data_IF_189730618176
#
_entry.id   IF_189730618176
#
_cell.length_a   1.000
_cell.length_b   1.000
_cell.length_c   1.000
_cell.angle_alpha   90.00
_cell.angle_beta   90.00
_cell.angle_gamma   90.00
#
_symmetry.space_group_name_H-M   'P 1'
#
loop_
_entity.id
_entity.type
_entity.pdbx_description
1 polymer ?
#
# COMPACT_ATOMS: atom_id res chain seq x y z
N UNK A 1 1.98 -6.08 -13.61
CA UNK A 1 1.59 -4.89 -13.21
C UNK A 1 3.19 -3.55 -13.17
N UNK A 2 3.28 -2.65 -14.00
CA UNK A 2 4.60 -2.39 -13.52
C UNK A 2 4.34 -0.72 -12.75
N UNK A 3 4.94 0.32 -12.48
CA UNK A 3 4.64 1.48 -11.89
C UNK A 3 3.60 2.41 -12.67
N UNK A 4 4.00 2.36 -13.95
CA UNK A 4 3.71 3.58 -14.89
C UNK A 4 2.15 2.75 -15.41
N UNK A 5 1.90 1.38 -15.18
CA UNK A 5 0.46 1.00 -15.35
C UNK A 5 -0.35 1.30 -14.03
N UNK A 6 -0.20 1.55 -12.85
CA UNK A 6 -0.52 1.21 -11.59
C UNK A 6 -1.39 3.11 -11.44
N UNK A 7 0.53 3.63 -11.42
CA UNK A 7 -0.06 5.40 -11.81
C UNK A 7 -1.01 5.48 -13.19
N UNK A 8 -1.40 5.17 -14.16
CA UNK A 8 -2.47 5.19 -15.19
C UNK A 8 -3.48 4.85 -14.50
N UNK A 9 -3.96 3.73 -14.14
CA UNK A 9 -4.81 3.22 -13.16
C UNK A 9 -5.44 3.97 -12.30
N UNK A 10 -4.87 4.27 -11.79
CA UNK A 10 -5.46 5.39 -10.38
C UNK A 10 -5.56 6.90 -11.04
N UNK A 11 -4.94 6.95 -11.65
CA UNK A 11 -5.16 8.65 -12.31
C UNK A 11 -6.71 8.51 -13.54
N UNK A 12 -6.54 7.48 -13.62
CA UNK A 12 -8.31 7.54 -14.49
C UNK A 12 -9.10 6.97 -13.53
N UNK A 13 -9.14 7.16 -12.46
CA UNK A 13 -10.39 6.75 -11.45
C UNK A 13 -10.49 8.03 -10.48
N UNK A 14 -11.57 8.78 -11.07
CA UNK A 14 -12.01 9.92 -10.13
C UNK A 14 -11.71 10.32 -8.75
N UNK A 15 -12.23 9.11 -8.15
CA UNK A 15 -11.94 8.88 -6.63
C UNK A 15 -10.73 9.03 -5.84
N UNK A 16 -9.65 7.88 -6.50
CA UNK A 16 -8.70 7.32 -5.87
C UNK A 16 -7.74 8.54 -6.11
N UNK A 17 -7.59 9.05 -7.49
CA UNK A 17 -6.72 10.03 -7.60
C UNK A 17 -7.15 11.29 -7.22
N UNK A 18 -7.96 11.58 -5.87
CA UNK A 18 -7.78 12.67 -5.41
C UNK A 18 -6.79 12.55 -4.43
N UNK A 19 -6.61 11.16 -3.51
CA UNK A 19 -6.25 10.70 -2.04
C UNK A 19 -4.51 10.48 -2.75
N UNK A 20 -4.73 9.86 -3.96
CA UNK A 20 -3.22 9.11 -4.51
C UNK A 20 -2.27 9.90 -4.03
N UNK A 21 -1.30 9.64 -3.41
CA UNK A 21 0.00 10.45 -3.47
C UNK A 21 1.47 9.92 -3.97
N UNK A 22 1.35 8.32 -4.31
CA UNK A 22 2.29 7.40 -5.36
C UNK A 22 2.40 6.63 -4.98
N UNK A 23 3.45 5.99 -5.69
CA UNK A 23 3.78 4.39 -5.72
C UNK A 23 5.18 4.05 -5.46
N UNK A 24 5.32 3.33 -4.29
CA UNK A 24 6.27 3.48 -3.33
C UNK A 24 7.28 2.71 -3.16
N UNK A 25 8.68 1.57 -3.22
CA UNK A 25 9.58 0.99 -2.42
C UNK A 25 9.46 0.70 -0.71
N UNK A 26 9.28 -0.50 -0.12
CA UNK A 26 8.75 -0.07 0.86
C UNK A 26 9.78 0.67 2.17
N UNK A 27 10.90 0.87 1.39
CA UNK A 27 11.65 1.42 2.28
C UNK A 27 11.74 3.01 2.27
N UNK A 28 11.07 3.41 1.36
CA UNK A 28 10.67 4.76 0.63
C UNK A 28 9.48 5.63 0.79
N UNK A 29 8.81 4.57 1.68
CA UNK A 29 7.41 5.21 2.15
C UNK A 29 7.47 6.57 2.93
N UNK A 30 6.78 7.35 2.96
CA UNK A 30 6.91 8.87 3.70
C UNK A 30 7.04 8.53 5.13
N UNK A 31 8.24 9.23 5.33
CA UNK A 31 8.32 9.30 7.05
C UNK A 31 7.93 10.29 7.82
N UNK A 32 7.22 11.48 7.30
CA UNK A 32 6.62 12.74 8.27
C UNK A 32 4.86 12.39 7.72
N UNK A 33 5.11 13.53 9.13
CA UNK A 33 3.35 13.66 9.15
C UNK A 33 2.76 13.95 7.52
N UNK A 34 1.37 13.49 7.73
CA UNK A 34 1.05 13.85 6.38
C UNK A 34 -0.55 13.94 6.61
N UNK A 35 -1.25 15.54 5.87
CA UNK A 35 -2.77 15.63 6.24
C UNK A 35 -3.71 14.64 5.48
N UNK A 36 -4.39 13.82 6.39
CA UNK A 36 -5.73 12.76 5.66
C UNK A 36 -6.81 13.33 4.73
N UNK A 37 -7.59 12.37 4.09
CA UNK A 37 -7.17 11.41 3.46
C UNK A 37 -6.16 11.24 2.82
N UNK A 38 -5.41 9.93 2.52
CA UNK A 38 -4.20 10.00 2.15
C UNK A 38 -4.08 8.40 1.47
N UNK A 39 -4.01 7.86 0.17
CA UNK A 39 -3.92 6.60 -0.56
C UNK A 39 -2.36 6.44 -0.97
N UNK A 40 -1.84 5.00 -0.88
CA UNK A 40 -0.64 4.53 -1.42
C UNK A 40 -0.25 3.22 -2.25
N UNK A 41 0.37 2.96 -3.01
CA UNK A 41 0.94 1.68 -3.74
C UNK A 41 2.09 1.39 -3.22
N UNK A 42 2.39 0.08 -2.65
CA UNK A 42 3.92 0.33 -2.43
C UNK A 42 4.47 -1.17 -2.79
N UNK A 43 5.53 -1.54 -3.39
CA UNK A 43 6.23 -2.65 -3.62
C UNK A 43 6.11 -3.39 -1.86
N UNK A 44 6.50 -4.54 -1.98
CA UNK A 44 6.85 -5.21 -0.90
C UNK A 44 8.04 -5.12 -0.40
N UNK A 45 9.51 -5.21 -2.26
CA UNK A 45 10.26 -5.48 -2.00
C UNK A 45 10.88 -3.95 -1.32
N UNK A 46 12.18 -3.48 -1.70
CA UNK A 46 13.29 -2.28 -0.80
C UNK A 46 13.92 -1.93 -2.56
N UNK A 47 13.75 -0.63 -2.79
CA UNK A 47 14.05 -0.15 -3.60
C UNK A 47 15.33 -0.29 -4.40
N UNK A 48 16.04 -1.15 -4.15
CA UNK A 48 17.44 -1.70 -4.37
C UNK A 48 17.17 -3.36 -5.32
N UNK A 49 15.78 -3.87 -5.22
CA UNK A 49 15.38 -4.37 -5.73
C UNK A 49 14.04 -4.77 -6.26
N UNK A 50 14.06 -6.34 -7.74
CA UNK A 50 13.71 -6.01 -8.84
C UNK A 50 11.67 -5.36 -8.32
N UNK A 51 11.33 -5.60 -7.43
CA UNK A 51 9.96 -5.56 -7.33
C UNK A 51 8.89 -6.84 -7.44
N UNK A 52 8.48 -7.44 -5.97
CA UNK A 52 7.95 -8.58 -6.40
C UNK A 52 6.04 -8.51 -6.03
N UNK A 53 5.84 -8.12 -5.44
CA UNK A 53 4.68 -7.77 -4.96
C UNK A 53 3.64 -6.16 -4.92
N UNK A 54 2.78 -5.92 -4.83
CA UNK A 54 1.97 -4.88 -4.86
C UNK A 54 1.10 -4.56 -3.41
N UNK A 55 1.10 -3.55 -2.36
CA UNK A 55 0.29 -3.49 -1.71
C UNK A 55 -0.41 -2.05 -1.57
N UNK A 56 -1.47 -1.74 -0.83
CA UNK A 56 -2.46 -0.65 -0.97
C UNK A 56 -2.29 0.07 0.32
N UNK A 57 -2.43 1.35 0.65
CA UNK A 57 -2.38 1.85 1.96
C UNK A 57 -3.45 2.84 1.66
N UNK A 58 -4.64 3.00 2.40
CA UNK A 58 -5.54 4.31 2.75
C UNK A 58 -5.29 4.17 3.70
N UNK A 59 -5.18 5.83 4.45
CA UNK A 59 -5.29 6.49 6.03
C UNK A 59 -6.46 7.80 5.98
N UNK A 60 -6.96 7.59 7.10
CA UNK A 60 -7.83 8.73 7.34
C UNK A 60 -8.44 8.93 9.06
N UNK A 61 -8.63 9.91 9.19
CA UNK A 61 -8.92 10.20 10.46
C UNK A 61 -9.75 8.77 11.45
N UNK A 62 -10.10 8.03 11.15
CA UNK A 62 -10.64 6.39 11.77
C UNK A 62 -9.44 6.00 12.01
N UNK A 63 -8.10 5.56 10.96
CA UNK A 63 -7.26 4.68 11.25
C UNK A 63 -6.69 4.62 9.78
N UNK A 64 -6.00 3.34 9.65
CA UNK A 64 -5.46 2.93 8.43
C UNK A 64 -6.34 1.69 8.10
N UNK A 65 -6.38 1.08 6.56
CA UNK A 65 -6.34 0.23 5.75
C UNK A 65 -5.83 -0.05 4.95
N UNK A 66 -5.21 -1.36 5.12
CA UNK A 66 -3.97 -2.55 4.39
C UNK A 66 -4.17 -3.14 3.61
N UNK A 67 -4.42 -3.33 2.17
CA UNK A 67 -4.91 -4.29 1.37
C UNK A 67 -3.91 -4.64 0.47
N UNK A 68 -3.69 -6.08 0.98
CA UNK A 68 -2.57 -7.07 -0.03
C UNK A 68 -3.34 -8.53 -0.40
N UNK A 69 -3.61 -8.51 -1.58
CA UNK A 69 -4.08 -9.90 -2.28
C UNK A 69 -3.77 -11.18 -1.52
N UNK A 70 -2.54 -11.70 -0.29
CA UNK A 70 -2.26 -12.06 0.00
C UNK A 70 -3.11 -12.37 1.27
N UNK A 71 -3.27 -11.48 2.03
CA UNK A 71 -4.31 -11.51 2.84
C UNK A 71 -3.06 -11.30 4.12
N UNK A 72 -2.27 -10.83 4.23
CA UNK A 72 -1.25 -11.23 5.29
C UNK A 72 -1.22 -9.84 6.07
N UNK A 73 -0.69 -9.75 6.97
CA UNK A 73 -0.68 -8.71 8.34
C UNK A 73 0.75 -7.73 7.96
N UNK A 74 0.12 -6.55 7.54
CA UNK A 74 1.56 -5.75 7.15
C UNK A 74 2.98 -5.91 7.61
N UNK A 75 3.29 -5.99 9.00
CA UNK A 75 4.11 -6.39 9.75
C UNK A 75 5.20 -7.64 8.82
N UNK A 76 3.99 -8.59 8.61
CA UNK A 76 4.98 -9.53 8.18
C UNK A 76 4.79 -9.44 6.28
N UNK A 77 5.10 -8.91 5.96
CA UNK A 77 5.06 -7.86 4.32
C UNK A 77 6.27 -7.51 4.37
N UNK A 78 6.52 -6.57 5.69
CA UNK A 78 7.85 -5.05 5.65
C UNK A 78 7.21 -4.33 7.02
N UNK A 79 8.98 -4.55 7.26
CA UNK A 79 8.50 -3.73 8.77
C UNK A 79 7.94 -2.58 8.65
N UNK A 80 8.83 -2.10 7.24
CA UNK A 80 8.57 -0.50 7.00
C UNK A 80 7.33 -0.09 6.75
N UNK A 81 6.06 -1.08 6.58
CA UNK A 81 4.31 -1.06 6.72
C UNK A 81 3.85 -0.71 7.81
N UNK A 82 4.57 -1.85 8.75
CA UNK A 82 4.27 -1.79 10.18
C UNK A 82 4.24 -0.40 10.87
N UNK A 83 5.47 -0.13 10.64
CA UNK A 83 6.02 1.71 10.83
C UNK A 83 4.81 2.80 10.73
N UNK A 84 4.86 2.45 9.52
CA UNK A 84 3.81 3.57 8.63
C UNK A 84 2.29 3.65 9.30
N UNK A 85 1.95 2.36 9.29
CA UNK A 85 0.55 1.98 9.62
C UNK A 85 0.05 2.69 11.35
N UNK A 86 1.43 2.03 11.72
CA UNK A 86 1.32 2.73 13.44
C UNK A 86 1.36 4.32 14.06
N UNK A 87 2.28 4.49 13.14
CA UNK A 87 2.29 6.09 13.00
C UNK A 87 1.02 7.01 12.53
N UNK A 88 0.58 6.16 11.62
CA UNK A 88 -0.34 7.49 10.83
C UNK A 88 -1.91 6.87 11.51
N UNK A 89 -1.79 5.46 12.36
CA UNK A 89 -3.33 5.50 12.37
C UNK A 89 -3.90 5.13 13.67
N UNK A 90 -3.59 5.86 14.66
CA UNK A 90 -3.76 5.94 15.65
C UNK A 90 -3.81 4.90 16.63
N UNK A 91 -3.24 3.46 15.82
CA UNK A 91 -3.02 1.92 16.22
C UNK A 91 -4.38 1.15 15.74
N UNK A 92 -5.47 1.98 14.94
CA UNK A 92 -6.40 1.02 14.47
C UNK A 92 -6.02 0.94 12.68
N UNK A 93 -5.75 -0.19 12.87
CA UNK A 93 -5.04 -0.84 11.41
C UNK A 93 -6.03 -1.90 11.15
N UNK A 94 -6.84 -1.26 10.15
CA UNK A 94 -7.34 -2.89 9.21
C UNK A 94 -7.04 -3.65 8.35
N UNK A 95 -7.25 -5.17 8.16
CA UNK A 95 -6.50 -5.38 6.89
C UNK A 95 -7.45 -6.56 6.38
N UNK A 96 -7.42 -7.33 4.87
CA UNK A 96 -8.16 -8.44 4.43
C UNK A 96 -7.68 -9.56 5.02
N UNK A 97 -8.12 -10.00 5.36
CA UNK A 97 -7.41 -11.90 6.09
C UNK A 97 -7.43 -12.74 5.21
N UNK A 98 -8.43 -12.83 3.88
CA UNK A 98 -8.78 -13.51 3.06
C UNK A 98 -7.56 -13.51 1.63
N UNK A 99 -6.94 -14.58 1.39
CA UNK A 99 -6.38 -14.82 0.12
C UNK A 99 -7.05 -14.28 -0.99
N UNK A 100 -7.12 -13.46 -1.83
CA UNK A 100 -8.28 -13.20 -3.12
C UNK A 100 -7.09 -13.29 -4.44
N UNK A 101 -5.68 -13.67 -4.46
CA UNK A 101 -5.29 -13.87 -5.27
C UNK A 101 -4.32 -15.16 -5.37
N UNK A 102 -4.17 -16.32 -6.23
CA UNK A 102 -3.41 -17.34 -6.27
C UNK A 102 -1.76 -17.12 -6.51
N UNK A 103 -1.64 -18.14 -5.83
CA UNK A 103 0.00 -17.91 -5.73
C UNK A 103 1.30 -17.96 -7.04
N UNK A 104 0.93 -18.36 -7.93
CA UNK A 104 1.60 -18.09 -9.31
C UNK A 104 0.74 -17.07 -10.18
N UNK A 105 -0.40 -16.40 -9.99
CA UNK A 105 -0.82 -15.41 -10.38
C UNK A 105 0.00 -13.80 -10.34
N UNK A 106 0.32 -12.97 -11.71
CA UNK A 106 1.00 -11.81 -11.47
C UNK A 106 -0.18 -10.73 -11.39
N UNK A 107 -1.38 -10.94 -10.64
CA UNK A 107 -2.15 -9.20 -10.80
C UNK A 107 -2.45 -8.60 -10.01
N UNK A 108 -1.27 -8.57 -9.03
CA UNK A 108 -1.01 -8.15 -7.54
C UNK A 108 -1.50 -6.67 -7.65
N UNK A 109 -1.22 -5.71 -8.69
CA UNK A 109 -1.44 -4.28 -8.92
C UNK A 109 -2.41 -3.96 -9.35
#
# INVERSE_FOLDING_TARGET
MDTKQLLQTVKSDSIVSNYFHGVFPSDCLPRIRFPFPRAFIANTDQADKPGSHWVAMYFDDSGADFFYSFGRRPEKCSPYFGRLLKKHSNNIIRWNQKRLQGFLSTVCG
#
